data_IF_639806369320
#
_entry.id   IF_639806369320
#
_cell.length_a   1.000
_cell.length_b   1.000
_cell.length_c   1.000
_cell.angle_alpha   90.00
_cell.angle_beta   90.00
_cell.angle_gamma   90.00
#
_symmetry.space_group_name_H-M   'P 1'
#
loop_
_entity.id
_entity.type
_entity.pdbx_description
1 polymer ?
#
# COMPACT_ATOMS: atom_id res chain seq x y z
N UNK A 1 -21.03 -28.94 -0.13
CA UNK A 1 -20.50 -27.74 -1.13
C UNK A 1 -19.36 -27.63 -0.06
N UNK A 2 -18.17 -27.88 -0.87
CA UNK A 2 -16.73 -27.56 -0.38
C UNK A 2 -16.57 -25.76 -0.35
N UNK A 3 -16.82 -25.44 0.70
CA UNK A 3 -16.33 -24.02 1.13
C UNK A 3 -15.09 -23.98 0.57
N UNK A 4 -14.04 -24.14 0.69
CA UNK A 4 -12.40 -23.96 0.35
C UNK A 4 -12.00 -23.70 -0.78
N UNK A 5 -12.87 -24.34 -2.33
CA UNK A 5 -12.12 -22.90 -3.25
C UNK A 5 -12.77 -21.73 -3.52
N UNK A 6 -13.93 -21.68 -2.60
CA UNK A 6 -14.56 -20.05 -3.02
C UNK A 6 -13.98 -19.06 -1.72
N UNK A 7 -13.04 -19.58 -0.94
CA UNK A 7 -12.28 -18.81 -0.21
C UNK A 7 -10.90 -18.46 -0.67
N UNK A 8 -10.61 -19.39 -1.38
CA UNK A 8 -9.01 -19.45 -1.79
C UNK A 8 -9.38 -18.10 -3.12
N UNK A 9 -10.86 -18.54 -3.99
CA UNK A 9 -11.31 -17.38 -4.56
C UNK A 9 -11.53 -16.16 -4.24
N UNK A 10 -11.96 -15.73 -2.96
CA UNK A 10 -12.07 -14.37 -2.19
C UNK A 10 -11.07 -13.68 -2.13
N UNK A 11 -9.19 -14.91 -1.40
CA UNK A 11 -8.03 -14.38 -1.58
C UNK A 11 -7.77 -13.79 -2.06
N UNK A 12 -7.51 -14.73 -3.63
CA UNK A 12 -6.92 -14.06 -5.09
C UNK A 12 -7.75 -12.50 -5.37
N UNK A 13 -8.81 -12.99 -5.46
CA UNK A 13 -9.77 -11.59 -6.55
C UNK A 13 -9.01 -10.61 -4.68
N UNK A 14 -9.48 -10.82 -4.03
CA UNK A 14 -9.09 -9.45 -3.22
C UNK A 14 -7.45 -9.14 -2.98
N UNK A 15 -6.66 -10.19 -3.41
CA UNK A 15 -5.37 -9.68 -3.83
C UNK A 15 -5.16 -8.79 -5.05
N UNK A 16 -6.09 -9.41 -5.87
CA UNK A 16 -5.74 -8.28 -6.77
C UNK A 16 -6.61 -7.06 -7.33
N UNK A 17 -7.64 -7.03 -6.63
CA UNK A 17 -7.99 -5.67 -6.02
C UNK A 17 -7.57 -4.58 -5.25
N UNK A 18 -6.37 -5.63 -4.04
CA UNK A 18 -5.57 -4.85 -3.63
C UNK A 18 -4.30 -4.46 -4.35
N UNK A 19 -3.73 -4.89 -5.09
CA UNK A 19 -2.58 -4.41 -5.90
C UNK A 19 -3.06 -3.59 -6.95
N UNK A 20 -4.16 -3.72 -7.87
CA UNK A 20 -4.57 -2.53 -8.68
C UNK A 20 -4.92 -1.53 -8.08
N UNK A 21 -5.70 -1.46 -6.69
CA UNK A 21 -6.00 -0.31 -6.23
C UNK A 21 -4.59 0.59 -5.42
N UNK A 22 -3.90 0.14 -4.87
CA UNK A 22 -2.55 -0.06 -4.48
C UNK A 22 -1.65 0.68 -5.46
N UNK A 23 -1.50 -0.08 -6.44
CA UNK A 23 -0.89 0.35 -7.52
C UNK A 23 -0.84 1.38 -8.39
N UNK A 24 -2.65 2.00 -8.04
CA UNK A 24 -2.97 3.66 -9.05
C UNK A 24 -2.63 4.33 -7.78
N UNK A 25 -2.54 4.18 -6.27
CA UNK A 25 -2.00 5.16 -5.39
C UNK A 25 -0.56 5.01 -5.68
N UNK A 26 0.28 4.16 -6.36
CA UNK A 26 1.75 3.96 -5.83
C UNK A 26 2.05 5.03 -7.60
N UNK A 27 1.33 4.77 -8.43
CA UNK A 27 1.55 5.38 -9.54
C UNK A 27 1.08 6.92 -9.36
N UNK A 28 0.11 7.24 -8.53
CA UNK A 28 0.07 8.90 -8.54
C UNK A 28 1.81 9.45 -7.43
N UNK A 29 2.34 8.90 -6.89
CA UNK A 29 4.07 9.38 -6.64
C UNK A 29 4.62 9.40 -6.96
N UNK A 30 5.03 8.72 -8.27
CA UNK A 30 5.73 9.03 -9.57
C UNK A 30 4.93 10.49 -10.19
N UNK A 31 3.52 10.23 -10.05
CA UNK A 31 3.21 11.28 -11.20
C UNK A 31 3.52 12.96 -10.41
N UNK A 32 3.42 12.92 -8.55
CA UNK A 32 3.42 13.59 -8.05
C UNK A 32 4.98 14.03 -8.33
N UNK A 33 5.83 13.82 -8.20
CA UNK A 33 7.26 14.21 -8.37
C UNK A 33 7.32 14.61 -9.58
N UNK A 34 6.69 14.15 -10.57
CA UNK A 34 6.74 14.84 -11.71
C UNK A 34 6.16 15.83 -12.02
N UNK A 35 5.38 16.09 -11.36
CA UNK A 35 3.93 16.81 -11.66
C UNK A 35 4.66 18.93 -10.65
N UNK A 36 4.72 19.85 -11.07
CA UNK A 36 5.21 21.37 -10.87
C UNK A 36 4.15 22.47 -10.57
N UNK A 37 2.91 22.02 -10.73
CA UNK A 37 1.92 22.76 -10.73
C UNK A 37 0.92 22.50 -9.12
N UNK A 38 1.50 23.03 -7.83
CA UNK A 38 0.95 22.84 -6.59
C UNK A 38 -1.03 22.06 -7.02
N UNK A 39 -1.80 22.70 -7.22
CA UNK A 39 -2.79 22.73 -7.46
C UNK A 39 -3.13 21.29 -7.88
N UNK A 40 -2.63 20.63 -8.97
CA UNK A 40 -2.37 19.44 -9.68
C UNK A 40 -1.96 18.67 -8.80
N UNK A 41 -0.65 19.17 -7.93
CA UNK A 41 0.00 17.95 -6.97
C UNK A 41 -1.28 17.51 -5.61
N UNK A 42 -1.63 18.60 -5.48
CA UNK A 42 -2.99 18.45 -4.35
C UNK A 42 -4.03 17.57 -5.15
N UNK A 43 -4.91 17.76 -5.97
CA UNK A 43 -5.57 16.77 -6.53
C UNK A 43 -4.65 15.35 -7.14
N UNK A 44 -3.85 14.87 -7.33
CA UNK A 44 -3.12 13.88 -7.29
C UNK A 44 -3.23 13.29 -6.05
N UNK A 45 -2.50 14.11 -4.89
CA UNK A 45 -2.69 13.25 -3.60
C UNK A 45 -4.29 13.19 -2.99
N UNK A 46 -5.26 14.02 -3.40
CA UNK A 46 -6.54 13.30 -3.12
C UNK A 46 -7.02 11.95 -3.59
N UNK A 47 -6.77 12.05 -4.87
CA UNK A 47 -6.98 10.59 -6.00
C UNK A 47 -6.32 9.25 -5.17
N UNK A 48 -4.70 9.33 -4.82
CA UNK A 48 -4.04 8.74 -3.89
C UNK A 48 -4.75 8.15 -2.73
N UNK A 49 -5.52 9.42 -2.28
CA UNK A 49 -6.33 8.67 -0.77
C UNK A 49 -7.67 7.98 -0.85
N UNK A 50 -8.47 8.37 -1.88
CA UNK A 50 -9.41 7.79 -2.30
C UNK A 50 -8.98 6.47 -2.63
N UNK A 51 -7.87 5.95 -3.59
CA UNK A 51 -7.64 4.40 -3.74
C UNK A 51 -6.92 4.03 -2.53
N UNK A 52 -6.46 5.05 -1.74
CA UNK A 52 -5.51 3.60 -0.16
C UNK A 52 -7.19 3.22 0.56
N UNK A 53 -8.71 4.19 0.53
CA UNK A 53 -9.29 3.35 1.34
C UNK A 53 -9.94 2.09 0.67
N UNK A 54 -10.28 2.37 -0.71
CA UNK A 54 -10.80 0.96 -1.78
C UNK A 54 -8.73 -0.55 -1.02
N UNK A 55 -7.73 0.16 -1.39
CA UNK A 55 -6.54 -1.25 -0.58
C UNK A 55 -6.98 -1.69 0.74
N UNK A 56 -7.36 -0.99 1.43
CA UNK A 56 -7.34 -0.77 2.85
C UNK A 56 -8.81 -2.12 3.05
N UNK A 57 -9.88 -1.96 2.27
CA UNK A 57 -10.84 -3.05 2.34
C UNK A 57 -10.32 -4.14 1.58
N UNK A 58 -9.72 -4.13 0.27
CA UNK A 58 -9.26 -5.10 -0.23
C UNK A 58 -8.25 -5.97 0.61
N UNK A 59 -7.28 -5.42 1.81
CA UNK A 59 -6.25 -6.03 2.04
C UNK A 59 -6.77 -6.74 3.42
N UNK A 60 -7.99 -6.23 3.75
CA UNK A 60 -8.76 -6.30 5.18
C UNK A 60 -9.64 -8.05 4.31
N UNK A 61 -10.26 -7.87 3.64
CA UNK A 61 -10.55 -9.19 3.14
C UNK A 61 -9.88 -10.10 2.26
N UNK A 62 -8.58 -9.38 1.85
CA UNK A 62 -7.26 -10.62 1.81
C UNK A 62 -7.31 -11.52 2.78
N UNK A 63 -6.74 -10.48 3.98
CA UNK A 63 -6.19 -11.14 5.19
C UNK A 63 -7.47 -12.23 5.77
N UNK A 64 -8.82 -11.85 5.96
CA UNK A 64 -10.14 -12.25 6.75
C UNK A 64 -9.76 -14.34 5.63
N UNK A 65 -9.86 -13.79 4.27
CA UNK A 65 -10.25 -14.74 3.47
C UNK A 65 -8.60 -15.94 3.95
N UNK A 66 -7.49 -14.93 3.96
CA UNK A 66 -6.58 -16.09 3.76
C UNK A 66 -6.46 -16.91 5.18
N UNK A 67 -6.81 -16.30 6.62
CA UNK A 67 -6.66 -16.90 7.53
C UNK A 67 -7.75 -18.17 7.23
N UNK A 68 -9.25 -17.75 7.10
CA UNK A 68 -9.80 -18.94 6.78
C UNK A 68 -9.64 -20.06 6.10
N UNK A 69 -8.56 -19.79 5.30
CA UNK A 69 -8.21 -21.06 3.88
C UNK A 69 -6.93 -21.37 4.79
N UNK A 70 -6.03 -20.78 5.37
CA UNK A 70 -5.30 -21.50 6.55
C UNK A 70 -5.70 -22.17 7.40
N UNK A 71 -7.08 -22.36 8.01
CA UNK A 71 -7.57 -23.07 8.94
C UNK A 71 -8.35 -23.91 8.30
N UNK A 72 -8.73 -24.05 6.96
CA UNK A 72 -9.65 -25.17 6.34
C UNK A 72 -8.81 -25.80 5.80
N UNK A 73 -7.76 -25.38 5.26
CA UNK A 73 -6.65 -26.23 4.94
C UNK A 73 -5.56 -27.02 5.84
N UNK A 74 -5.59 -26.64 7.02
CA UNK A 74 -4.55 -27.02 8.34
C UNK A 74 -2.84 -26.39 8.15
N UNK A 75 -3.10 -25.41 7.31
CA UNK A 75 -1.52 -24.67 6.38
C UNK A 75 -0.82 -24.14 8.09
N UNK A 76 -1.25 -23.57 8.96
CA UNK A 76 -0.61 -22.76 10.02
C UNK A 76 0.47 -23.87 10.50
N UNK A 77 0.53 -25.38 10.64
CA UNK A 77 1.16 -25.78 10.45
C UNK A 77 2.60 -26.10 10.10
N UNK A 78 2.24 -25.36 8.79
CA UNK A 78 3.59 -25.43 8.30
C UNK A 78 4.26 -24.36 7.80
N UNK A 79 5.91 -23.80 7.90
CA UNK A 79 6.63 -23.19 7.49
C UNK A 79 6.82 -21.74 6.77
N UNK A 80 6.33 -22.11 5.81
CA UNK A 80 6.05 -20.93 4.81
C UNK A 80 5.14 -20.07 4.98
N UNK A 81 3.48 -20.69 5.57
CA UNK A 81 2.76 -19.65 6.30
C UNK A 81 3.10 -18.67 6.99
N UNK A 82 3.67 -19.03 7.81
CA UNK A 82 4.32 -18.32 9.14
C UNK A 82 5.79 -17.05 7.91
N UNK A 83 6.53 -17.20 7.45
CA UNK A 83 7.24 -16.88 6.27
C UNK A 83 6.07 -16.15 5.56
N UNK A 84 5.55 -16.43 5.00
CA UNK A 84 4.45 -15.44 4.10
C UNK A 84 3.81 -14.07 5.40
N UNK A 85 3.47 -14.53 6.10
CA UNK A 85 2.87 -13.33 7.08
C UNK A 85 4.34 -12.18 7.62
N UNK A 86 4.97 -12.91 8.08
CA UNK A 86 6.49 -12.27 8.29
C UNK A 86 6.89 -11.09 7.51
N UNK A 87 6.77 -11.56 5.86
CA UNK A 87 7.40 -10.94 4.85
C UNK A 87 5.84 -9.57 4.56
N UNK A 88 5.03 -10.31 4.75
CA UNK A 88 3.95 -8.91 4.77
C UNK A 88 3.67 -8.19 5.28
N UNK A 89 3.89 -8.46 6.72
CA UNK A 89 4.19 -7.20 8.10
C UNK A 89 5.24 -7.14 7.85
N UNK A 90 6.51 -7.48 7.40
CA UNK A 90 7.70 -6.53 7.20
C UNK A 90 7.61 -5.68 6.15
N UNK A 91 6.79 -5.99 4.94
CA UNK A 91 6.47 -4.80 4.02
C UNK A 91 5.31 -3.88 3.91
N UNK A 92 4.55 -4.34 5.11
CA UNK A 92 3.78 -3.23 5.49
C UNK A 92 4.16 -2.33 6.08
N UNK A 93 5.07 -2.59 7.09
CA UNK A 93 5.40 -1.61 7.92
C UNK A 93 6.48 -0.86 7.34
N UNK A 94 7.30 -1.34 6.45
CA UNK A 94 8.76 -0.28 5.87
C UNK A 94 7.81 0.24 4.89
N UNK A 95 6.95 -0.20 3.95
CA UNK A 95 5.72 0.76 3.33
C UNK A 95 5.33 1.73 3.87
N UNK A 96 4.72 1.85 5.21
CA UNK A 96 4.05 2.55 5.94
C UNK A 96 5.16 3.57 6.46
N UNK A 97 5.86 3.25 6.67
CA UNK A 97 6.95 4.21 7.50
C UNK A 97 7.71 4.68 6.23
N UNK A 98 7.82 4.37 5.09
CA UNK A 98 9.09 5.17 4.04
C UNK A 98 7.51 6.25 3.33
N UNK A 99 6.52 5.85 3.81
CA UNK A 99 5.77 6.66 2.35
C UNK A 99 5.19 7.55 3.45
N UNK A 100 4.29 7.44 4.58
CA UNK A 100 3.57 8.01 5.74
C UNK A 100 4.33 9.47 5.79
N UNK A 101 5.67 9.30 6.35
CA UNK A 101 6.73 10.31 6.72
C UNK A 101 6.64 11.47 5.39
N UNK A 102 6.58 11.31 4.48
CA UNK A 102 7.35 11.95 3.45
C UNK A 102 5.97 12.42 2.71
N UNK A 103 4.95 11.72 2.32
CA UNK A 103 3.55 12.06 1.23
C UNK A 103 2.46 13.23 2.92
N UNK A 104 2.91 12.74 3.88
CA UNK A 104 1.99 13.59 5.33
C UNK A 104 3.05 14.90 5.38
N UNK A 105 4.11 14.92 4.91
CA UNK A 105 4.73 16.80 4.80
C UNK A 105 4.51 17.25 3.38
N UNK A 106 4.38 16.28 2.01
CA UNK A 106 3.93 16.93 1.01
C UNK A 106 2.90 17.67 1.29
N UNK A 107 1.66 16.86 1.93
CA UNK A 107 0.34 17.11 2.15
C UNK A 107 0.36 18.87 3.20
N UNK A 108 1.57 18.86 4.11
CA UNK A 108 1.39 19.65 4.70
C UNK A 108 1.93 20.99 4.16
N UNK A 109 2.98 20.97 3.48
CA UNK A 109 3.73 21.75 2.58
C UNK A 109 2.43 22.51 1.38
N UNK A 110 1.32 21.32 1.00
CA UNK A 110 0.42 21.75 0.46
C UNK A 110 -0.47 22.86 0.98
N UNK A 111 -0.37 22.80 2.30
CA UNK A 111 -1.69 22.89 3.45
C UNK A 111 -3.13 22.29 3.40
N UNK A 112 -3.00 20.65 2.93
CA UNK A 112 -4.09 19.85 3.24
C UNK A 112 -4.11 19.33 3.85
N UNK A 113 -4.95 19.08 4.71
CA UNK A 113 -5.59 17.59 5.09
C UNK A 113 -4.90 16.97 5.79
N UNK A 114 -4.37 16.14 6.42
CA UNK A 114 -3.62 15.01 7.00
C UNK A 114 -4.60 13.65 7.45
N UNK A 115 -4.34 12.58 7.08
CA UNK A 115 -5.51 11.78 7.58
C UNK A 115 -5.09 11.19 8.47
N UNK A 116 -5.99 11.15 9.78
CA UNK A 116 -5.42 11.24 11.19
C UNK A 116 -5.19 12.44 12.16
N UNK A 117 -5.03 13.34 11.16
CA UNK A 117 -4.50 14.56 11.76
C UNK A 117 -6.02 15.53 12.44
N UNK A 118 -5.77 15.60 13.86
CA UNK A 118 -7.02 16.81 14.32
C UNK A 118 -6.53 18.25 14.46
N UNK A 119 -5.38 18.08 14.16
CA UNK A 119 -4.83 19.65 13.74
C UNK A 119 -5.20 20.18 12.56
N UNK A 120 -5.46 21.55 12.81
CA UNK A 120 -6.06 22.43 11.02
C UNK A 120 -4.66 22.48 10.17
N UNK A 121 -4.92 22.48 8.83
CA UNK A 121 -4.53 22.44 7.72
C UNK A 121 -3.23 23.58 8.10
N UNK A 122 -1.77 23.48 7.56
CA UNK A 122 -1.18 24.95 8.14
C UNK A 122 -1.09 25.68 6.44
N UNK A 123 -0.81 27.13 6.66
CA UNK A 123 -0.62 27.45 5.60
C UNK A 123 0.12 26.66 4.85
N UNK A 124 -0.14 27.07 3.30
CA UNK A 124 0.90 26.46 2.15
C UNK A 124 2.16 27.22 2.18
N UNK A 125 3.06 26.49 1.95
CA UNK A 125 4.52 26.57 2.10
C UNK A 125 4.64 27.83 0.83
N UNK A 126 6.23 28.11 -0.04
CA UNK A 126 6.62 28.81 -0.81
C UNK A 126 6.44 27.27 -2.29
N UNK A 127 6.30 27.81 -3.37
CA UNK A 127 6.18 26.67 -4.68
C UNK A 127 7.61 26.42 -4.85
N UNK A 128 8.49 27.38 -4.52
CA UNK A 128 10.18 26.41 -4.45
C UNK A 128 10.77 25.65 -3.69
N UNK A 129 10.17 25.94 -2.31
CA UNK A 129 9.92 24.81 -1.04
C UNK A 129 9.23 23.95 -1.30
N UNK A 130 7.92 23.91 -2.03
CA UNK A 130 7.72 22.45 -2.57
C UNK A 130 8.07 21.50 -3.38
N UNK A 131 8.63 22.07 -4.18
CA UNK A 131 9.33 21.60 -5.67
C UNK A 131 10.58 21.00 -5.15
N UNK A 132 11.04 21.86 -4.16
CA UNK A 132 13.05 21.09 -3.88
C UNK A 132 12.40 19.69 -2.57
N UNK A 133 11.28 19.44 -2.26
CA UNK A 133 11.09 18.28 -1.64
C UNK A 133 10.39 17.41 -2.47
N UNK A 134 10.02 17.89 -3.47
CA UNK A 134 9.11 16.79 -4.40
C UNK A 134 10.79 16.43 -5.17
N UNK A 135 12.12 16.55 -5.14
CA UNK A 135 13.15 15.97 -5.94
C UNK A 135 13.30 14.53 -4.58
N UNK A 136 12.62 13.77 -4.77
CA UNK A 136 13.20 12.96 -3.74
C UNK A 136 12.88 11.01 -4.86
N UNK A 137 13.41 10.37 -3.68
CA UNK A 137 13.31 9.23 -4.85
C UNK A 137 12.84 7.90 -3.81
N UNK A 138 11.50 8.59 -3.37
CA UNK A 138 11.27 7.77 -2.32
C UNK A 138 9.88 6.96 -3.03
N UNK A 139 9.47 7.51 -4.41
CA UNK A 139 8.04 6.86 -5.48
C UNK A 139 9.42 4.98 -5.43
N UNK A 140 10.71 4.96 -5.78
CA UNK A 140 11.20 4.13 -6.22
C UNK A 140 11.83 3.21 -5.40
N UNK A 141 12.21 3.76 -4.18
CA UNK A 141 12.03 2.56 -2.83
C UNK A 141 11.11 2.01 -2.32
N UNK A 142 10.32 2.59 -2.40
CA UNK A 142 8.60 2.20 -1.88
C UNK A 142 7.98 1.43 -2.80
N UNK A 143 8.40 1.49 -3.97
CA UNK A 143 7.98 0.59 -5.50
C UNK A 143 8.71 -0.79 -5.33
N UNK A 144 10.11 -0.64 -4.99
CA UNK A 144 11.33 -1.93 -4.62
C UNK A 144 10.97 -2.51 -3.98
N UNK A 145 10.71 -1.98 -2.89
CA UNK A 145 10.14 -2.28 -1.18
C UNK A 145 8.73 -3.65 -1.26
N UNK A 146 7.55 -3.43 -2.20
CA UNK A 146 6.14 -3.73 -2.39
C UNK A 146 6.72 -4.62 -3.65
N UNK A 147 7.58 -4.33 -4.59
CA UNK A 147 7.68 -5.35 -5.75
C UNK A 147 8.27 -6.61 -5.32
N UNK A 148 9.42 -6.84 -4.70
CA UNK A 148 10.37 -7.66 -4.28
C UNK A 148 9.55 -8.16 -2.93
N UNK A 149 8.33 -7.67 -2.18
CA UNK A 149 7.66 -8.38 -1.13
C UNK A 149 6.82 -8.83 -1.87
N UNK A 150 5.98 -8.49 -2.70
CA UNK A 150 4.97 -9.21 -3.57
C UNK A 150 5.08 -10.50 -4.47
N UNK A 151 6.12 -10.63 -5.24
CA UNK A 151 7.10 -11.50 -5.79
C UNK A 151 7.49 -12.45 -4.44
N UNK A 152 8.38 -12.39 -3.38
CA UNK A 152 8.15 -13.49 -2.63
C UNK A 152 7.03 -13.78 -1.65
N UNK A 153 6.15 -13.01 -1.97
CA UNK A 153 4.95 -13.66 -1.34
C UNK A 153 4.27 -14.57 -2.37
N UNK A 154 3.96 -14.28 -3.88
CA UNK A 154 3.91 -15.36 -4.71
C UNK A 154 4.53 -16.32 -4.70
N UNK A 155 5.53 -16.39 -4.54
CA UNK A 155 6.44 -17.66 -4.43
C UNK A 155 6.39 -18.67 -3.27
N UNK A 156 5.90 -18.08 -2.24
CA UNK A 156 5.58 -18.93 -0.87
C UNK A 156 4.60 -19.29 -1.05
N UNK A 157 3.65 -18.49 -1.73
CA UNK A 157 1.98 -19.05 -1.51
C UNK A 157 1.67 -19.55 -2.60
N UNK A 158 2.19 -20.00 -3.72
CA UNK A 158 2.70 -20.64 -4.92
C UNK A 158 3.40 -21.94 -4.79
N UNK A 159 4.23 -22.11 -4.17
CA UNK A 159 5.48 -23.04 -4.30
C UNK A 159 5.60 -23.64 -2.76
N UNK A 160 4.78 -23.15 -1.69
CA UNK A 160 4.75 -24.12 -0.70
C UNK A 160 6.18 -24.69 -0.30
N UNK A 161 7.41 -24.34 -0.22
CA UNK A 161 8.93 -24.83 -0.53
C UNK A 161 8.90 -25.55 1.06
N UNK A 162 8.47 -25.14 2.21
CA UNK A 162 8.88 -26.30 3.59
C UNK A 162 7.87 -25.55 4.47
#
# INVERSE_FOLDING_TARGET
MEFYPWVVLIHVLAAFAFVLAHGASAFVAFRVRAEREPARIAALLDLSSSTLAVMYVALLVLLIAGIVAGIMGSWFAKLWTWAAIGVLVAVLVLMYVLASTYYTGVRRALGQATFGSKEPPPPPVSVDELLAMLDSRRPEAITLVGGIGLVVLVWLMILKPF
#
